data_IF_048475633866
#
_entry.id   IF_048475633866
#
_cell.length_a   1.000
_cell.length_b   1.000
_cell.length_c   1.000
_cell.angle_alpha   90.00
_cell.angle_beta   90.00
_cell.angle_gamma   90.00
#
_symmetry.space_group_name_H-M   'P 1'
#
loop_
_entity.id
_entity.type
_entity.pdbx_description
1 polymer ?
#
# COMPACT_ATOMS: atom_id res chain seq x y z
N UNK A 1 12.46 0.22 -23.87
CA UNK A 1 11.46 -0.74 -23.11
C UNK A 1 10.61 -0.14 -22.19
N UNK A 2 9.56 -0.34 -21.65
CA UNK A 2 9.02 0.33 -20.99
C UNK A 2 7.87 0.07 -19.72
N UNK A 3 7.86 0.97 -19.38
CA UNK A 3 7.36 0.39 -17.48
C UNK A 3 6.15 1.12 -17.32
N UNK A 4 5.40 0.43 -16.72
CA UNK A 4 3.64 0.48 -16.32
C UNK A 4 3.79 0.87 -14.34
N UNK A 5 4.21 1.64 -13.99
CA UNK A 5 4.12 2.60 -12.16
C UNK A 5 2.39 2.56 -11.92
N UNK A 6 1.68 1.67 -11.23
CA UNK A 6 0.85 2.11 -10.76
C UNK A 6 0.37 2.45 -9.40
N UNK A 7 -0.50 3.04 -8.93
CA UNK A 7 -0.78 2.67 -7.24
C UNK A 7 -1.56 1.77 -6.84
N UNK A 8 -1.33 1.02 -5.66
CA UNK A 8 -2.20 -0.12 -5.40
C UNK A 8 -3.57 0.47 -5.05
N UNK A 9 -3.77 1.12 -3.49
CA UNK A 9 -4.92 1.22 -3.02
C UNK A 9 -6.05 2.32 -3.44
N UNK A 10 -6.67 2.11 -4.16
CA UNK A 10 -8.47 2.89 -4.62
C UNK A 10 -7.77 2.19 -6.84
N UNK A 11 -6.75 1.82 -6.88
CA UNK A 11 -6.50 1.07 -8.49
C UNK A 11 -6.98 -0.21 -8.11
N UNK A 12 -5.88 -1.37 -7.58
CA UNK A 12 -5.97 -2.66 -7.58
C UNK A 12 -6.50 -2.98 -6.10
N UNK A 13 -6.44 -2.38 -5.48
CA UNK A 13 -7.09 -3.00 -4.20
C UNK A 13 -8.57 -2.16 -3.36
N UNK A 14 -9.03 -1.85 -2.34
CA UNK A 14 -9.27 -1.00 -1.52
C UNK A 14 -8.40 -0.56 -0.83
N UNK A 15 -8.69 0.62 -0.06
CA UNK A 15 -8.07 1.50 0.69
C UNK A 15 -7.67 0.61 1.98
N UNK A 16 -6.86 0.28 2.46
CA UNK A 16 -6.71 -1.01 3.40
C UNK A 16 -7.24 -0.33 4.42
N UNK A 17 -6.51 0.64 5.09
CA UNK A 17 -7.57 1.28 6.26
C UNK A 17 -9.06 1.14 6.64
N UNK A 18 -9.54 1.57 5.64
CA UNK A 18 -11.03 2.25 5.45
C UNK A 18 -11.77 0.57 5.40
N UNK A 19 -11.30 -0.07 4.94
CA UNK A 19 -11.36 -1.62 4.41
C UNK A 19 -11.55 -2.47 6.09
N UNK A 20 -10.09 -2.56 6.28
CA UNK A 20 -9.64 -2.93 7.86
C UNK A 20 -10.77 -2.50 9.10
N UNK A 21 -11.17 -1.06 8.94
CA UNK A 21 -11.85 -0.63 10.01
C UNK A 21 -13.18 -1.09 9.88
N UNK A 22 -13.77 -1.43 8.56
CA UNK A 22 -15.26 -1.77 8.18
C UNK A 22 -14.78 -3.08 8.50
N UNK A 23 -14.06 -3.98 9.12
CA UNK A 23 -13.89 -5.39 8.92
C UNK A 23 -14.18 -5.79 10.41
N UNK A 24 -13.05 -5.43 11.20
CA UNK A 24 -12.77 -4.99 12.05
C UNK A 24 -13.72 -4.07 13.69
N UNK A 25 -14.27 -3.45 13.28
CA UNK A 25 -16.17 -2.33 13.44
C UNK A 25 -14.96 -1.18 14.11
N UNK A 26 -13.91 -1.00 13.86
CA UNK A 26 -13.22 0.13 14.41
C UNK A 26 -13.32 1.09 13.83
N UNK A 27 -14.06 2.15 13.85
CA UNK A 27 -14.64 3.30 12.99
C UNK A 27 -12.89 4.28 13.23
N UNK A 28 -12.61 4.85 14.13
CA UNK A 28 -11.49 5.47 14.32
C UNK A 28 -10.71 5.01 13.24
N UNK A 29 -10.15 3.94 12.97
CA UNK A 29 -9.49 3.53 11.95
C UNK A 29 -9.75 4.31 10.44
N UNK A 30 -11.05 4.69 10.21
CA UNK A 30 -11.28 5.36 9.03
C UNK A 30 -10.26 6.65 8.67
N UNK A 31 -10.03 7.03 9.92
CA UNK A 31 -9.47 8.50 9.91
C UNK A 31 -8.01 8.37 8.52
N UNK A 32 -8.26 9.68 7.90
CA UNK A 32 -7.09 9.55 6.85
C UNK A 32 -6.32 10.84 6.93
N UNK A 33 -5.21 10.60 5.93
CA UNK A 33 -3.97 12.31 5.94
C UNK A 33 -5.01 13.46 5.60
N UNK A 34 -7.15 13.00 5.16
CA UNK A 34 -7.45 14.10 5.10
C UNK A 34 -7.94 15.06 6.42
N UNK A 35 -8.20 14.12 7.33
CA UNK A 35 -8.47 14.55 9.20
C UNK A 35 -7.83 15.10 9.77
N UNK A 36 -6.53 14.09 9.29
CA UNK A 36 -5.06 14.05 9.87
C UNK A 36 -3.89 14.25 8.90
N UNK A 37 -3.40 15.55 8.58
CA UNK A 37 -2.48 16.24 7.79
C UNK A 37 -1.04 15.51 8.14
N UNK A 38 -0.61 15.56 9.23
CA UNK A 38 0.61 15.17 9.85
C UNK A 38 0.64 13.52 10.05
N UNK A 39 1.33 12.94 9.01
CA UNK A 39 1.35 11.48 8.70
C UNK A 39 1.59 11.08 10.29
N UNK A 40 2.99 11.24 10.73
CA UNK A 40 3.37 10.57 11.47
C UNK A 40 2.35 10.73 12.93
N UNK A 41 1.69 11.90 13.13
CA UNK A 41 0.72 12.11 13.97
C UNK A 41 -0.61 11.11 13.48
N UNK A 42 -1.01 10.52 12.48
CA UNK A 42 -2.07 9.95 11.90
C UNK A 42 -1.32 7.97 12.44
N UNK A 43 -0.49 8.14 12.02
CA UNK A 43 0.04 6.57 12.00
C UNK A 43 0.33 6.22 13.49
N UNK A 44 0.86 6.79 14.55
CA UNK A 44 1.10 6.83 16.01
C UNK A 44 -0.36 6.60 16.65
N UNK A 45 -1.19 7.21 16.13
CA UNK A 45 -2.63 7.50 16.39
C UNK A 45 -3.54 6.00 16.25
N UNK A 46 -2.86 5.72 14.54
CA UNK A 46 -3.48 3.78 14.25
C UNK A 46 -2.95 2.94 14.79
N UNK A 47 -1.11 2.66 15.13
CA UNK A 47 -0.89 2.59 15.97
C UNK A 47 -1.29 2.36 17.22
N UNK A 48 -1.33 3.01 18.31
CA UNK A 48 -1.94 3.20 19.60
C UNK A 48 -3.56 2.59 19.41
N UNK A 49 -4.58 2.40 18.59
CA UNK A 49 -5.88 1.61 18.25
C UNK A 49 -5.54 0.40 17.76
N UNK A 50 -4.74 -0.18 17.30
CA UNK A 50 -4.43 -1.67 17.33
C UNK A 50 -3.71 -2.43 18.40
N UNK A 51 -2.97 -1.31 19.20
CA UNK A 51 -2.51 -2.15 20.72
C UNK A 51 -3.52 -2.50 21.63
N UNK A 52 -4.47 -1.06 21.35
CA UNK A 52 -5.66 -0.79 22.38
C UNK A 52 -6.52 -2.12 22.17
N UNK A 53 -6.68 -2.46 21.07
CA UNK A 53 -8.11 -3.85 20.35
C UNK A 53 -7.00 -5.09 20.69
N UNK A 54 -5.60 -4.86 20.84
CA UNK A 54 -4.80 -6.53 20.95
C UNK A 54 -4.69 -6.75 19.46
N UNK A 55 -4.25 -6.05 18.49
CA UNK A 55 -4.22 -6.29 17.56
C UNK A 55 -2.80 -6.52 16.90
N UNK A 56 -2.10 -7.84 16.56
CA UNK A 56 -0.97 -7.92 16.34
C UNK A 56 -0.99 -8.69 14.85
N UNK A 57 0.62 -8.24 14.17
CA UNK A 57 0.59 -8.38 12.49
C UNK A 57 -0.03 -10.09 12.38
N UNK A 58 -0.45 -10.85 12.89
CA UNK A 58 -0.64 -11.87 12.78
C UNK A 58 -2.12 -11.59 12.45
N UNK A 59 -2.94 -10.90 13.62
CA UNK A 59 -4.37 -11.20 13.53
C UNK A 59 -4.78 -9.57 12.38
N UNK A 60 -3.83 -8.77 12.32
CA UNK A 60 -3.99 -7.56 11.13
C UNK A 60 -4.21 -8.47 9.62
N UNK A 61 -3.24 -9.43 9.04
CA UNK A 61 -3.36 -9.91 7.89
C UNK A 61 -3.98 -10.70 7.74
N UNK A 62 -4.87 -11.28 8.95
CA UNK A 62 -5.87 -12.21 9.00
C UNK A 62 -7.05 -11.49 8.74
N UNK A 63 -7.17 -10.15 8.97
CA UNK A 63 -8.45 -9.50 8.54
C UNK A 63 -7.78 -9.14 6.93
N UNK A 64 -6.89 -8.56 6.80
CA UNK A 64 -6.53 -8.12 5.50
C UNK A 64 -6.76 -8.99 4.24
N UNK A 65 -6.55 -10.75 5.21
CA UNK A 65 -6.48 -11.96 4.35
C UNK A 65 -8.28 -12.08 3.42
N UNK A 66 -8.96 -11.57 4.28
CA UNK A 66 -10.55 -11.63 4.06
C UNK A 66 -10.58 -9.98 2.70
N UNK A 67 -9.96 -9.47 2.71
CA UNK A 67 -10.50 -8.51 1.50
C UNK A 67 -10.09 -8.93 0.21
N UNK A 68 -10.63 -8.55 -1.07
CA UNK A 68 -10.34 -9.04 -2.43
C UNK A 68 -10.04 -7.40 -2.83
N UNK A 69 -8.87 -7.96 -4.26
CA UNK A 69 -8.80 -6.64 -5.06
C UNK A 69 -10.29 -6.63 -5.62
N UNK A 70 -9.74 -5.15 -6.48
CA UNK A 70 -11.27 -4.45 -6.78
C UNK A 70 -11.38 -5.33 -8.25
N UNK A 71 -12.52 -5.67 -8.90
CA UNK A 71 -13.04 -6.22 -9.61
C UNK A 71 -12.24 -5.85 -11.19
N UNK A 72 -11.93 -7.06 -11.16
CA UNK A 72 -10.60 -7.05 -12.89
C UNK A 72 -9.38 -6.37 -12.48
N UNK A 73 -8.97 -6.14 -11.23
CA UNK A 73 -7.36 -5.52 -10.83
C UNK A 73 -6.60 -6.99 -11.17
N UNK A 74 -7.27 -8.18 -10.86
CA UNK A 74 -5.88 -9.20 -11.38
C UNK A 74 -5.80 -9.37 -12.59
N UNK A 75 -7.15 -9.70 -13.72
CA UNK A 75 -6.57 -9.07 -15.01
C UNK A 75 -5.86 -8.13 -15.65
N UNK A 76 -6.63 -7.35 -15.44
CA UNK A 76 -5.87 -6.07 -15.71
C UNK A 76 -4.21 -6.15 -15.70
N UNK A 77 -3.56 -6.55 -14.19
CA UNK A 77 -2.43 -7.38 -13.84
C UNK A 77 -1.67 -8.12 -15.27
N UNK A 78 -2.59 -8.97 -15.47
CA UNK A 78 -1.83 -10.00 -16.19
C UNK A 78 -2.10 -9.58 -17.31
N UNK A 79 -2.61 -8.93 -18.26
CA UNK A 79 -2.98 -8.16 -19.37
C UNK A 79 -1.67 -6.97 -19.66
N UNK A 80 -1.06 -6.10 -18.40
CA UNK A 80 -0.26 -5.43 -18.40
C UNK A 80 1.03 -6.00 -18.15
N UNK A 81 1.22 -6.80 -17.62
CA UNK A 81 2.79 -8.05 -17.60
C UNK A 81 2.59 -8.66 -19.26
N UNK A 82 2.30 -8.92 -19.72
CA UNK A 82 2.39 -9.34 -21.32
C UNK A 82 2.92 -8.15 -22.55
N UNK A 83 2.66 -6.78 -21.69
CA UNK A 83 2.93 -5.48 -22.87
C UNK A 83 3.95 -4.60 -21.71
N UNK A 84 3.95 -4.50 -21.19
CA UNK A 84 5.12 -3.89 -20.26
C UNK A 84 6.09 -4.38 -18.19
N UNK A 85 6.97 -4.05 -18.10
CA UNK A 85 7.25 -4.20 -17.28
C UNK A 85 6.40 -3.80 -15.96
N UNK A 86 6.02 -4.54 -14.88
CA UNK A 86 4.77 -3.46 -14.48
C UNK A 86 5.55 -3.92 -12.43
N UNK A 87 5.57 -2.34 -12.13
CA UNK A 87 5.40 -1.90 -10.85
C UNK A 87 4.45 -1.01 -10.25
N UNK A 88 4.37 -1.48 -8.93
CA UNK A 88 3.29 -1.27 -8.04
C UNK A 88 3.96 0.24 -7.10
N UNK A 89 3.83 1.30 -6.88
CA UNK A 89 4.42 1.81 -6.41
C UNK A 89 3.53 2.90 -4.88
N UNK A 90 3.56 2.45 -3.90
CA UNK A 90 2.38 2.73 -2.91
C UNK A 90 3.05 3.43 -1.41
N UNK A 91 1.80 4.34 -0.87
CA UNK A 91 2.61 4.39 0.49
C UNK A 91 2.24 3.51 1.63
N UNK A 92 1.57 2.16 1.87
CA UNK A 92 1.19 1.07 1.90
C UNK A 92 2.26 0.54 2.69
N UNK A 93 1.91 -0.84 3.20
CA UNK A 93 3.62 -1.43 4.11
C UNK A 93 3.33 -3.13 3.29
N UNK A 94 5.11 -3.38 3.44
CA UNK A 94 4.82 -4.76 3.14
C UNK A 94 4.44 -6.09 3.48
N UNK A 95 3.87 -5.41 5.18
CA UNK A 95 3.37 -6.54 5.61
C UNK A 95 1.61 -6.51 5.52
N UNK A 96 1.33 -5.10 5.57
CA UNK A 96 -0.15 -4.90 5.31
C UNK A 96 -0.79 -5.46 4.03
N UNK A 97 -0.01 -5.44 2.55
CA UNK A 97 -0.14 -5.45 1.06
C UNK A 97 -0.52 -7.29 0.99
N UNK A 98 0.79 -8.05 1.49
CA UNK A 98 1.27 -9.05 1.65
C UNK A 98 -0.27 -9.88 1.09
N UNK A 99 -1.01 -10.03 2.09
CA UNK A 99 -2.14 -10.59 1.30
C UNK A 99 -2.90 -10.82 0.35
N UNK A 100 -3.39 -9.47 0.00
CA UNK A 100 -3.53 -8.71 -1.05
C UNK A 100 -2.60 -9.22 -2.73
N UNK A 101 -1.12 -8.77 -2.44
CA UNK A 101 0.27 -9.23 -3.30
C UNK A 101 -0.41 -10.48 -3.92
N UNK A 102 -0.68 -11.93 -3.41
CA UNK A 102 -0.70 -12.78 -3.07
C UNK A 102 -2.08 -12.99 -4.33
N UNK A 103 -3.05 -12.72 -3.60
CA UNK A 103 -4.24 -12.63 -4.85
C UNK A 103 -3.69 -12.13 -6.36
N UNK A 104 -2.93 -11.14 -6.20
CA UNK A 104 -2.65 -10.34 -7.48
C UNK A 104 -1.06 -11.28 -8.38
N UNK A 105 -1.22 -11.93 -7.76
CA UNK A 105 -0.01 -12.55 -8.29
C UNK A 105 1.37 -12.30 -7.82
N UNK A 106 1.29 -11.84 -6.89
CA UNK A 106 2.98 -11.35 -6.91
C UNK A 106 3.55 -10.25 -7.48
N UNK A 107 2.48 -8.87 -7.55
CA UNK A 107 3.37 -8.27 -8.60
C UNK A 107 4.28 -7.32 -7.85
N UNK A 108 5.33 -6.89 -8.59
CA UNK A 108 6.22 -6.23 -7.68
C UNK A 108 6.11 -4.87 -7.17
N UNK A 109 6.49 -4.73 -5.77
CA UNK A 109 6.25 -4.13 -5.18
C UNK A 109 7.08 -3.26 -4.67
N UNK A 110 6.69 -1.42 -4.58
CA UNK A 110 7.54 -0.63 -4.01
C UNK A 110 7.02 0.17 -2.34
N UNK A 111 7.05 -0.41 -1.42
CA UNK A 111 6.67 0.34 -0.36
C UNK A 111 7.11 0.48 0.74
N UNK A 112 6.51 0.85 1.91
CA UNK A 112 7.08 1.26 3.00
C UNK A 112 7.21 -0.53 4.35
N UNK A 113 7.46 -0.10 5.34
CA UNK A 113 7.23 -1.38 6.54
C UNK A 113 7.14 -1.03 7.89
N UNK A 114 6.58 -2.35 8.26
CA UNK A 114 6.15 -1.58 9.52
C UNK A 114 7.33 -2.26 10.59
N UNK A 115 8.05 -1.80 11.81
CA UNK A 115 8.39 -2.28 12.44
C UNK A 115 7.16 -3.00 14.03
N UNK A 116 7.97 -4.58 13.90
CA UNK A 116 7.16 -5.29 14.81
C UNK A 116 8.09 -5.79 16.19
N UNK A 117 7.51 -5.96 17.40
CA UNK A 117 8.59 -6.51 18.37
C UNK A 117 8.23 -8.19 18.62
N UNK A 118 9.09 -8.68 19.34
CA UNK A 118 9.40 -10.03 19.48
C UNK A 118 7.47 -10.93 19.74
N UNK A 119 6.80 -10.37 20.08
CA UNK A 119 5.54 -10.80 20.30
C UNK A 119 4.66 -10.79 19.21
N UNK A 120 5.17 -10.01 17.86
CA UNK A 120 4.46 -9.76 17.02
C UNK A 120 3.48 -8.42 16.67
N UNK A 121 3.61 -7.99 17.51
CA UNK A 121 2.94 -6.23 17.58
C UNK A 121 3.71 -5.50 16.67
N UNK A 122 2.49 -4.46 16.24
CA UNK A 122 3.31 -3.35 15.29
C UNK A 122 3.89 -2.26 16.44
N UNK A 123 5.41 -1.89 16.68
CA UNK A 123 5.18 -0.77 17.70
C UNK A 123 5.80 0.18 16.95
N UNK A 124 6.11 0.45 15.22
CA UNK A 124 6.66 1.75 14.46
C UNK A 124 6.57 1.28 13.46
N UNK A 125 6.90 2.13 12.14
CA UNK A 125 7.07 2.22 11.06
C UNK A 125 8.00 2.40 10.44
N UNK A 126 8.51 2.00 9.05
CA UNK A 126 9.90 2.90 8.30
C UNK A 126 9.08 3.15 6.94
N UNK A 127 9.46 4.33 7.00
CA UNK A 127 9.23 4.79 5.16
C UNK A 127 10.53 4.63 4.49
N UNK A 128 10.27 3.94 3.15
CA UNK A 128 11.43 3.50 2.42
C UNK A 128 12.77 4.52 1.84
N UNK A 129 11.77 5.92 1.56
CA UNK A 129 12.37 7.13 1.39
C UNK A 129 11.66 8.15 1.30
N UNK A 130 12.00 9.70 1.01
CA UNK A 130 11.48 10.59 0.87
C UNK A 130 10.81 10.93 -0.88
N UNK A 131 9.88 11.31 -0.55
CA UNK A 131 9.35 11.34 -2.14
C UNK A 131 9.59 10.22 -3.02
N UNK A 132 8.54 8.59 -2.44
CA UNK A 132 9.18 7.36 -3.04
C UNK A 132 8.49 7.40 -4.40
N UNK A 133 7.53 8.00 -4.74
CA UNK A 133 6.84 7.70 -5.85
C UNK A 133 7.60 8.50 -6.92
N UNK A 134 7.93 9.89 -6.57
CA UNK A 134 8.47 10.37 -7.47
C UNK A 134 10.26 9.96 -7.82
N UNK A 135 10.71 9.48 -6.66
CA UNK A 135 12.10 9.09 -6.67
C UNK A 135 12.50 7.07 -7.31
N UNK A 136 11.20 6.63 -7.41
CA UNK A 136 11.02 5.52 -8.41
C UNK A 136 11.37 5.69 -10.03
N UNK A 137 10.22 6.67 -10.37
CA UNK A 137 10.04 7.30 -11.60
C UNK A 137 11.49 7.35 -12.30
N UNK A 138 12.61 8.74 -11.15
CA UNK A 138 13.58 8.90 -11.19
C UNK A 138 14.93 7.84 -11.66
N UNK A 139 14.59 6.82 -10.56
CA UNK A 139 15.34 5.99 -11.32
C UNK A 139 15.04 4.99 -12.44
N UNK A 140 13.85 4.62 -12.26
CA UNK A 140 13.30 4.04 -13.86
C UNK A 140 14.23 4.46 -14.92
N UNK A 141 13.49 6.18 -15.21
CA UNK A 141 14.38 6.69 -16.29
C UNK A 141 15.51 7.01 -16.31
N UNK A 142 16.35 7.16 -15.18
CA UNK A 142 18.32 6.85 -15.44
C UNK A 142 18.36 5.32 -15.97
N UNK A 143 17.55 4.06 -15.74
CA UNK A 143 17.91 3.31 -16.20
C UNK A 143 17.10 3.21 -18.26
N UNK A 144 17.31 3.96 -18.44
CA UNK A 144 16.42 4.41 -19.88
C UNK A 144 14.53 3.43 -19.53
N UNK A 145 14.71 3.54 -19.06
CA UNK A 145 12.53 2.93 -19.28
C UNK A 145 11.91 4.61 -19.41
N UNK A 146 10.91 4.27 -20.50
CA UNK A 146 9.78 5.12 -20.62
C UNK A 146 8.61 4.91 -19.52
N UNK A 147 8.24 5.53 -18.78
CA UNK A 147 7.26 5.54 -17.71
C UNK A 147 6.10 5.81 -18.11
N UNK A 148 4.84 4.68 -17.99
CA UNK A 148 3.70 5.28 -17.92
C UNK A 148 3.01 4.36 -16.28
N UNK A 149 2.16 5.83 -15.98
CA UNK A 149 1.60 5.71 -14.46
C UNK A 149 0.38 6.03 -14.41
N UNK A 150 -0.60 5.64 -13.45
CA UNK A 150 -1.78 5.33 -13.40
C UNK A 150 -1.71 5.41 -11.47
N UNK A 151 -2.51 6.71 -10.96
CA UNK A 151 -2.89 6.69 -9.34
C UNK A 151 -4.30 7.43 -9.40
N UNK A 152 -5.23 7.27 -8.06
CA UNK A 152 -6.45 7.65 -8.19
C UNK A 152 -6.45 8.81 -7.07
N UNK A 153 -4.99 9.64 -6.74
CA UNK A 153 -5.39 10.48 -5.85
C UNK A 153 -4.40 11.43 -5.56
N UNK A 154 -4.27 12.87 -5.49
CA UNK A 154 -3.45 13.88 -5.65
C UNK A 154 -1.35 13.50 -5.29
N UNK A 155 -1.48 12.74 -3.90
CA UNK A 155 -0.62 11.96 -3.98
C UNK A 155 0.83 11.11 -5.20
N UNK A 156 -0.62 10.70 -6.29
CA UNK A 156 0.32 10.28 -7.52
C UNK A 156 0.17 10.99 -8.59
N UNK A 157 0.33 12.53 -8.71
CA UNK A 157 0.76 13.29 -9.48
C UNK A 157 2.24 13.22 -9.23
N UNK A 158 2.88 13.24 -8.27
CA UNK A 158 4.33 13.02 -8.36
C UNK A 158 5.21 12.17 -9.03
N UNK A 159 4.46 10.98 -9.77
CA UNK A 159 4.91 9.82 -10.35
C UNK A 159 4.20 10.20 -11.89
N UNK A 160 3.66 11.12 -12.36
CA UNK A 160 2.84 11.43 -13.67
C UNK A 160 3.52 11.91 -14.43
#
# INVERSE_FOLDING_TARGET
MEIACLDLEGVLVPEIWIAFAEKTGIEELKKTTRDEPDYDVLMQYRLDLLKQHGLGLKEIQEVIATLSPLEGAADFIDWLRERFQVVILSDTFYEFASPLMKQLGYPTLLCHKLETDSDGNVVDYKLRQANPKRQAIVGFKSMYYRTIAAGDSYNDTTML
#
